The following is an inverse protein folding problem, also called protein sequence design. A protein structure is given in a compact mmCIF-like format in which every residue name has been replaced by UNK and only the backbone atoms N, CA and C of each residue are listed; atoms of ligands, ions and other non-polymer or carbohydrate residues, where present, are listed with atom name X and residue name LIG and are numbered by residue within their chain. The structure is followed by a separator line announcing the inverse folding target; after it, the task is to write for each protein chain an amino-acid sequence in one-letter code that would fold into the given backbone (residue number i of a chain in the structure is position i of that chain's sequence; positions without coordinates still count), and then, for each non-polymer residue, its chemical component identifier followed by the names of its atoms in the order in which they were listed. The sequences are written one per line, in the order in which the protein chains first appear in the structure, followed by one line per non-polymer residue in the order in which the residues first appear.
data_IF_112037392397
#
_entry.id   IF_112037392397
#
_cell.length_a   1.000
_cell.length_b   1.000
_cell.length_c   1.000
_cell.angle_alpha   90.00
_cell.angle_beta   90.00
_cell.angle_gamma   90.00
#
_symmetry.space_group_name_H-M   'P 1'
#
loop_
_entity.id
_entity.type
_entity.pdbx_description
1 polymer ?
#
# COMPACT_ATOMS: atom_id res chain seq x y z
N UNK A 1 16.16 -15.89 17.77
CA UNK A 1 14.94 -15.20 17.49
C UNK A 1 14.56 -14.54 18.62
N UNK A 2 14.73 -13.22 18.94
CA UNK A 2 14.42 -12.74 20.20
C UNK A 2 12.54 -12.58 20.39
N UNK A 3 12.23 -13.43 21.59
CA UNK A 3 10.28 -13.09 21.52
C UNK A 3 10.50 -11.77 22.16
N UNK A 4 9.37 -11.06 21.40
CA UNK A 4 8.74 -10.20 21.43
C UNK A 4 7.92 -9.67 22.49
N UNK A 5 8.51 -9.32 24.02
CA UNK A 5 7.55 -9.41 25.38
C UNK A 5 6.25 -8.62 24.81
N UNK A 6 5.19 -9.55 24.85
CA UNK A 6 4.31 -8.68 24.89
C UNK A 6 3.66 -7.39 26.06
N UNK A 7 4.29 -6.16 25.14
CA UNK A 7 3.71 -4.57 25.52
C UNK A 7 2.98 -4.18 25.21
N UNK A 8 2.00 -3.95 26.66
CA UNK A 8 0.23 -3.40 26.71
C UNK A 8 0.32 -2.13 25.75
N UNK A 9 -0.31 -2.48 24.58
CA UNK A 9 -0.38 -1.33 23.25
C UNK A 9 -1.79 -0.90 23.72
N UNK A 10 -1.23 0.66 23.48
CA UNK A 10 -2.55 1.96 23.82
C UNK A 10 -4.06 1.31 23.11
N UNK A 11 -4.64 1.21 24.04
CA UNK A 11 -6.44 0.89 23.30
C UNK A 11 -6.52 1.76 22.16
N UNK A 12 -6.18 2.80 21.83
CA UNK A 12 -6.07 3.30 20.43
C UNK A 12 -5.38 3.42 18.73
N UNK A 13 -3.96 2.68 19.29
CA UNK A 13 -3.10 2.05 18.56
C UNK A 13 -2.81 0.53 18.20
N UNK A 14 -4.34 -0.15 17.82
CA UNK A 14 -4.82 -0.92 16.90
C UNK A 14 -3.73 -0.83 15.74
N UNK A 15 -2.22 -1.36 15.64
CA UNK A 15 -2.07 -1.52 14.43
C UNK A 15 -2.99 -2.84 13.82
N UNK A 16 -3.07 -2.67 12.59
CA UNK A 16 -4.07 -3.19 11.95
C UNK A 16 -2.79 -4.34 10.76
N UNK A 17 -3.00 -5.74 11.76
CA UNK A 17 -2.28 -6.61 10.92
C UNK A 17 -3.00 -7.79 9.58
N UNK A 18 -2.35 -7.46 8.66
CA UNK A 18 -2.87 -8.03 7.58
C UNK A 18 -2.82 -9.46 7.64
N UNK A 19 -3.62 -10.13 7.11
CA UNK A 19 -3.50 -11.83 7.13
C UNK A 19 -3.25 -12.12 5.90
N UNK A 20 -2.54 -13.12 5.56
CA UNK A 20 -1.94 -13.54 4.41
C UNK A 20 -2.71 -13.34 3.17
N UNK A 21 -4.23 -13.81 3.37
CA UNK A 21 -4.77 -13.39 2.50
C UNK A 21 -5.44 -12.06 2.29
N UNK A 22 -5.93 -10.72 2.94
CA UNK A 22 -5.51 -9.67 3.33
C UNK A 22 -3.98 -9.17 2.00
N UNK A 23 -3.07 -9.65 2.67
CA UNK A 23 -1.69 -9.58 1.77
C UNK A 23 -1.81 -9.31 0.67
N UNK A 24 -2.16 -10.75 0.05
CA UNK A 24 -1.73 -11.29 -1.25
C UNK A 24 -3.38 -10.33 -1.92
N UNK A 25 -4.76 -9.68 -1.51
CA UNK A 25 -5.36 -8.89 -2.19
C UNK A 25 -4.79 -7.94 -2.29
N UNK A 26 -4.28 -7.13 -1.54
CA UNK A 26 -3.68 -4.96 -1.39
C UNK A 26 -2.68 -5.49 -2.67
N UNK A 27 -1.48 -6.72 -2.63
CA UNK A 27 -0.35 -6.88 -3.18
C UNK A 27 -0.83 -6.61 -4.27
N UNK A 28 -2.10 -7.52 -5.26
CA UNK A 28 -2.70 -7.63 -6.47
C UNK A 28 -3.31 -6.30 -7.05
N UNK A 29 -3.33 -5.35 -6.10
CA UNK A 29 -3.88 -3.79 -6.38
C UNK A 29 -2.78 -2.77 -6.76
N UNK A 30 -1.45 -3.30 -6.35
CA UNK A 30 -0.35 -2.37 -6.24
C UNK A 30 -0.06 -2.05 -7.48
N UNK A 31 0.22 -1.05 -7.69
CA UNK A 31 0.62 -0.09 -9.60
C UNK A 31 2.19 0.46 -8.54
N UNK A 32 2.90 0.53 -9.90
CA UNK A 32 4.22 1.57 -9.72
C UNK A 32 4.51 1.96 -11.00
N UNK A 33 3.97 3.23 -11.33
CA UNK A 33 4.03 4.03 -12.14
C UNK A 33 5.70 4.03 -12.92
N UNK A 34 5.83 3.87 -14.33
CA UNK A 34 7.63 3.96 -14.65
C UNK A 34 6.87 5.05 -16.11
N UNK A 35 5.69 5.10 -16.09
CA UNK A 35 5.29 6.12 -17.59
C UNK A 35 3.93 6.20 -17.42
N UNK A 36 3.78 7.49 -18.30
CA UNK A 36 2.50 8.03 -18.26
C UNK A 36 1.09 7.37 -18.26
N UNK A 37 0.02 7.13 -17.65
CA UNK A 37 -1.30 5.98 -17.48
C UNK A 37 -1.73 6.75 -18.38
N UNK A 38 -3.15 5.93 -18.52
CA UNK A 38 -4.92 6.06 -18.61
C UNK A 38 -5.15 6.54 -17.30
N UNK A 39 -6.33 7.04 -17.33
CA UNK A 39 -7.58 6.68 -16.52
C UNK A 39 -7.92 4.90 -16.19
N UNK A 40 -7.93 4.72 -17.18
CA UNK A 40 -8.38 2.99 -16.97
C UNK A 40 -7.31 2.28 -16.69
N UNK A 41 -5.95 2.72 -16.28
CA UNK A 41 -5.44 1.79 -15.88
C UNK A 41 -5.19 1.83 -14.14
N UNK A 42 -5.60 3.06 -14.17
CA UNK A 42 -5.09 3.41 -12.58
C UNK A 42 -6.75 3.59 -11.80
N UNK A 43 -7.76 3.24 -12.51
CA UNK A 43 -8.81 2.89 -11.61
C UNK A 43 -8.95 1.33 -10.57
N UNK A 44 -9.19 1.78 -9.37
CA UNK A 44 -9.24 0.89 -8.11
C UNK A 44 -7.79 0.32 -7.87
N UNK A 45 -6.86 0.86 -8.65
CA UNK A 45 -5.22 0.69 -7.88
C UNK A 45 -4.75 1.66 -7.04
N UNK A 46 -3.49 0.83 -6.32
CA UNK A 46 -2.97 1.62 -5.38
C UNK A 46 -1.92 1.95 -5.89
N UNK A 47 -1.59 3.27 -5.96
CA UNK A 47 -0.42 3.60 -6.18
C UNK A 47 0.93 3.75 -5.34
N UNK A 48 1.85 2.84 -5.13
CA UNK A 48 2.50 2.50 -4.26
C UNK A 48 4.24 2.90 -4.47
N UNK A 49 4.35 4.33 -4.38
CA UNK A 49 5.65 4.91 -5.15
C UNK A 49 5.52 6.56 -4.34
N UNK A 50 6.73 6.83 -4.04
CA UNK A 50 7.08 8.40 -4.05
C UNK A 50 5.92 9.45 -4.44
N UNK A 51 5.36 10.04 -4.35
CA UNK A 51 3.98 11.12 -4.29
C UNK A 51 4.52 11.73 -5.43
N UNK A 52 5.62 12.44 -5.52
CA UNK A 52 6.25 13.43 -6.56
C UNK A 52 6.95 13.03 -7.88
N UNK A 53 7.65 11.42 -7.47
CA UNK A 53 7.86 10.95 -8.55
C UNK A 53 6.76 10.56 -9.37
N UNK A 54 5.36 10.08 -8.64
CA UNK A 54 3.84 9.66 -9.33
C UNK A 54 3.58 10.83 -10.23
N UNK A 55 3.17 11.82 -9.58
CA UNK A 55 2.55 13.41 -10.71
C UNK A 55 3.04 13.19 -12.05
N UNK A 56 4.46 13.06 -11.86
CA UNK A 56 4.58 12.85 -13.99
C UNK A 56 4.00 11.93 -14.50
N UNK A 57 3.58 11.07 -13.98
CA UNK A 57 3.00 9.61 -14.98
C UNK A 57 1.47 10.22 -14.51
N UNK A 58 0.60 10.45 -14.18
CA UNK A 58 -0.53 10.50 -14.03
C UNK A 58 -1.19 11.41 -14.69
N UNK A 59 -2.76 10.87 -15.02
CA UNK A 59 -4.06 11.43 -16.07
C UNK A 59 -3.85 13.01 -15.76
N UNK A 60 -4.01 13.71 -17.08
CA UNK A 60 -3.86 15.32 -16.88
C UNK A 60 -5.59 15.22 -16.43
#
# INVERSE_FOLDING_TARGET
MKKATAKKRAPRNRTMELSNTERQFYQNSILTLTRPVHEREVENRIIAQNLLEALDYLPA
#
